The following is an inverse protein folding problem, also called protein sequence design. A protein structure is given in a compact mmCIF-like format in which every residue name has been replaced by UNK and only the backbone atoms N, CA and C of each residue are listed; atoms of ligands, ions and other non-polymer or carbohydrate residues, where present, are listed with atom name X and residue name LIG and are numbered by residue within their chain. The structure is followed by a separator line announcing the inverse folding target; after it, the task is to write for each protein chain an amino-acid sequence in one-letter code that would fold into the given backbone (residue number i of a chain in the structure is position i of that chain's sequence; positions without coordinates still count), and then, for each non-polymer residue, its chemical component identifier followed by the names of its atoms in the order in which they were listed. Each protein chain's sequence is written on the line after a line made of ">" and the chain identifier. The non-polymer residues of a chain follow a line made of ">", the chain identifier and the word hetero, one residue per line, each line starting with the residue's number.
data_IF_524534592712
#
_entry.id   IF_524534592712
#
_cell.length_a   1.000
_cell.length_b   1.000
_cell.length_c   1.000
_cell.angle_alpha   90.00
_cell.angle_beta   90.00
_cell.angle_gamma   90.00
#
_symmetry.space_group_name_H-M   'P 1'
#
loop_
_entity.id
_entity.type
_entity.pdbx_description
1 polymer ?
#
# COMPACT_ATOMS: atom_id res chain seq x y z
N UNK A 1 9.77 8.10 -24.13
CA UNK A 1 8.11 7.80 -23.30
C UNK A 1 8.44 7.44 -21.88
N UNK A 2 8.04 8.08 -20.75
CA UNK A 2 8.50 7.68 -19.31
C UNK A 2 7.44 6.51 -19.61
N UNK A 3 7.96 4.84 -19.18
CA UNK A 3 7.06 3.74 -18.83
C UNK A 3 6.01 4.13 -17.45
N UNK A 4 5.23 3.33 -17.83
CA UNK A 4 3.81 3.76 -16.88
C UNK A 4 4.25 2.78 -15.22
N UNK A 5 5.46 2.05 -15.62
CA UNK A 5 6.00 1.06 -14.56
C UNK A 5 7.24 1.68 -14.07
N UNK A 6 7.97 1.84 -13.11
CA UNK A 6 9.17 1.37 -12.69
C UNK A 6 8.96 -0.20 -11.65
N UNK A 7 10.27 -0.40 -12.23
CA UNK A 7 10.89 -2.07 -11.95
C UNK A 7 11.64 -2.60 -10.93
N UNK A 8 11.54 -2.37 -9.49
CA UNK A 8 12.41 -3.25 -8.66
C UNK A 8 11.84 -4.50 -8.36
N UNK A 9 13.62 -4.96 -8.12
CA UNK A 9 13.68 -6.25 -7.92
C UNK A 9 12.59 -7.42 -8.25
N UNK A 10 12.62 -7.25 -9.63
CA UNK A 10 11.47 -8.23 -10.08
C UNK A 10 10.01 -7.54 -10.04
N UNK A 11 9.57 -6.68 -9.29
CA UNK A 11 8.19 -6.62 -9.04
C UNK A 11 7.87 -5.14 -9.82
N UNK A 12 6.62 -4.67 -10.36
CA UNK A 12 6.09 -3.32 -11.05
C UNK A 12 5.32 -2.84 -10.21
N UNK A 13 6.12 -1.51 -10.31
CA UNK A 13 5.49 -0.27 -9.33
C UNK A 13 4.77 1.02 -10.00
N UNK A 14 3.70 1.37 -9.50
CA UNK A 14 3.60 2.81 -10.94
C UNK A 14 4.15 3.83 -10.95
N UNK A 15 4.96 4.01 -11.55
CA UNK A 15 5.84 5.29 -12.11
C UNK A 15 5.35 6.24 -11.23
N UNK A 16 4.50 6.93 -11.23
CA UNK A 16 3.47 7.84 -10.43
C UNK A 16 3.84 7.84 -8.89
N UNK A 17 4.42 8.53 -8.32
CA UNK A 17 4.89 8.49 -6.73
C UNK A 17 5.24 7.33 -6.04
N UNK A 18 6.31 6.96 -6.96
CA UNK A 18 7.04 5.71 -6.51
C UNK A 18 8.70 5.91 -6.76
N UNK A 19 9.56 5.97 -6.11
CA UNK A 19 11.27 5.71 -6.43
C UNK A 19 12.03 4.87 -5.94
N UNK A 20 12.67 4.25 -7.05
CA UNK A 20 13.24 3.11 -6.48
C UNK A 20 14.59 3.23 -5.04
N UNK A 21 15.01 4.54 -5.04
CA UNK A 21 16.01 4.56 -3.96
C UNK A 21 15.10 4.73 -2.84
N UNK A 22 13.95 5.38 -2.64
CA UNK A 22 12.93 5.18 -1.85
C UNK A 22 12.76 3.76 -1.00
N UNK A 23 12.53 2.91 -2.32
CA UNK A 23 11.90 1.21 -2.57
C UNK A 23 13.35 0.73 -1.83
N UNK A 24 14.27 0.95 -1.91
CA UNK A 24 15.91 0.28 -0.94
C UNK A 24 15.59 0.83 -0.19
N UNK A 25 15.84 2.56 0.76
CA UNK A 25 15.94 2.77 1.96
C UNK A 25 14.48 2.23 3.06
N UNK A 26 13.61 1.75 2.30
CA UNK A 26 12.41 1.02 3.08
C UNK A 26 12.98 0.15 3.24
N UNK A 27 13.21 -0.97 2.19
CA UNK A 27 13.81 -2.43 2.84
C UNK A 27 14.62 -2.25 3.84
N UNK A 28 15.54 -1.26 3.49
CA UNK A 28 17.33 -1.76 4.02
C UNK A 28 17.70 -0.56 5.54
N UNK A 29 16.64 0.48 5.37
CA UNK A 29 17.16 1.14 6.55
C UNK A 29 15.91 1.71 7.31
N UNK A 30 14.42 1.59 7.02
CA UNK A 30 13.11 2.03 7.62
C UNK A 30 13.23 1.16 9.12
N UNK A 31 12.68 2.07 9.75
CA UNK A 31 12.58 1.21 11.11
C UNK A 31 11.10 1.65 11.89
N UNK A 32 10.71 0.19 11.93
CA UNK A 32 9.42 -0.11 12.40
C UNK A 32 9.31 0.34 13.95
N UNK A 33 8.78 0.89 14.41
CA UNK A 33 9.07 0.43 16.02
C UNK A 33 7.82 -0.17 17.00
N UNK A 34 8.26 -0.83 18.03
CA UNK A 34 7.24 -1.52 18.82
C UNK A 34 5.61 -1.54 18.36
N UNK A 35 5.27 -0.17 19.00
CA UNK A 35 3.63 0.89 18.69
C UNK A 35 3.20 0.89 17.36
N UNK A 36 3.97 0.76 16.54
CA UNK A 36 3.46 0.61 15.05
C UNK A 36 1.89 -0.22 14.45
N UNK A 37 1.43 0.05 13.93
CA UNK A 37 0.31 -0.09 13.39
C UNK A 37 0.22 -0.79 12.20
N UNK A 38 0.37 -1.91 11.11
CA UNK A 38 0.72 -2.32 9.72
C UNK A 38 -0.91 -2.79 9.49
N UNK A 39 -1.17 -2.27 8.24
CA UNK A 39 -2.44 -2.81 7.66
C UNK A 39 -1.43 -3.40 5.87
N UNK A 40 -1.39 -4.59 6.04
CA UNK A 40 -1.01 -5.45 4.80
C UNK A 40 -2.37 -5.91 4.24
N UNK A 41 -2.04 -5.56 2.67
CA UNK A 41 -3.19 -6.22 1.61
C UNK A 41 -2.13 -6.35 0.23
N UNK A 42 -2.44 -7.31 -0.10
CA UNK A 42 -2.25 -7.23 -1.53
C UNK A 42 -3.35 -6.16 -2.47
N UNK A 43 -2.83 -5.65 -3.23
CA UNK A 43 -3.86 -4.49 -4.22
C UNK A 43 -5.11 -4.56 -4.30
N UNK A 44 -6.39 -4.24 -4.18
CA UNK A 44 -8.11 -4.42 -4.09
C UNK A 44 -8.86 -5.02 -3.46
N UNK A 45 -8.08 -5.83 -1.95
CA UNK A 45 -8.20 -6.35 -1.09
C UNK A 45 -9.13 -5.80 -0.17
N UNK A 46 -9.46 -4.69 -0.09
CA UNK A 46 -10.41 -3.63 0.94
C UNK A 46 -9.64 -3.22 1.61
N UNK A 47 -8.50 -2.44 1.35
CA UNK A 47 -7.28 -1.98 2.04
C UNK A 47 -8.24 -0.34 3.09
N UNK A 48 -8.82 0.32 2.03
CA UNK A 48 -9.53 1.67 3.00
C UNK A 48 -10.43 1.01 3.21
N UNK A 49 -11.37 -0.07 3.37
CA UNK A 49 -12.33 -0.46 4.58
C UNK A 49 -11.65 -0.70 5.86
N UNK A 50 -10.30 -1.88 5.50
CA UNK A 50 -9.72 -1.70 7.33
C UNK A 50 -9.34 -0.54 7.58
N UNK A 51 -8.56 0.25 6.69
CA UNK A 51 -8.01 1.70 7.55
C UNK A 51 -9.20 2.05 8.25
N UNK A 52 -10.72 2.06 7.53
CA UNK A 52 -11.46 3.08 8.16
C UNK A 52 -11.87 2.57 9.41
N UNK A 53 -12.08 0.96 9.80
CA UNK A 53 -12.58 0.06 10.83
C UNK A 53 -11.40 0.59 11.90
N UNK A 54 -10.32 0.59 11.29
CA UNK A 54 -9.07 0.63 12.31
C UNK A 54 -9.01 2.29 12.94
N UNK A 55 -9.44 3.08 11.87
CA UNK A 55 -8.81 4.42 12.22
C UNK A 55 -10.31 4.88 13.49
N UNK A 56 -11.53 4.37 13.32
CA UNK A 56 -12.67 4.23 14.01
C UNK A 56 -12.21 3.59 15.34
N UNK A 57 -11.63 2.54 15.64
CA UNK A 57 -11.54 1.97 16.84
C UNK A 57 -10.96 2.76 17.46
N UNK A 58 -9.50 3.49 17.13
CA UNK A 58 -8.28 4.02 17.60
C UNK A 58 -8.93 5.25 18.23
N UNK A 59 -10.34 5.97 17.37
CA UNK A 59 -10.66 7.01 17.98
C UNK A 59 -12.51 6.76 18.72
N UNK A 60 -12.17 5.56 19.37
CA UNK A 60 -13.50 4.95 20.57
C UNK A 60 -14.92 5.22 19.71
N UNK A 61 -14.75 5.26 18.02
CA UNK A 61 -16.12 5.54 17.48
C UNK A 61 -16.56 7.10 16.68
N UNK A 62 -15.60 7.78 17.18
CA UNK A 62 -15.81 9.38 16.51
C UNK A 62 -14.82 9.50 15.58
N UNK A 63 -16.05 9.73 14.07
CA UNK A 63 -15.71 9.69 12.90
C UNK A 63 -14.91 11.16 12.63
N UNK A 64 -14.82 12.45 13.50
CA UNK A 64 -14.37 13.54 12.89
C UNK A 64 -13.35 13.28 12.28
N UNK A 65 -12.60 12.56 12.98
CA UNK A 65 -11.11 12.22 12.06
C UNK A 65 -11.03 11.51 11.19
N UNK A 66 -11.69 10.96 10.43
CA UNK A 66 -11.73 10.21 9.34
C UNK A 66 -12.92 10.72 8.29
N UNK A 67 -13.62 11.64 8.50
CA UNK A 67 -14.59 12.83 7.62
C UNK A 67 -13.51 13.91 7.78
N UNK A 68 -12.76 14.08 8.42
CA UNK A 68 -11.92 15.69 7.88
C UNK A 68 -10.53 15.56 7.70
N UNK A 69 -9.65 14.16 7.47
CA UNK A 69 -8.20 14.03 7.10
C UNK A 69 -8.67 12.79 6.01
N UNK A 70 -7.53 12.81 4.97
CA UNK A 70 -7.91 11.88 3.98
C UNK A 70 -6.77 10.59 4.49
N UNK A 71 -7.62 9.95 3.17
CA UNK A 71 -7.05 8.05 3.73
C UNK A 71 -5.65 7.96 4.13
N UNK A 72 -4.90 8.90 2.78
CA UNK A 72 -3.70 8.28 2.83
C UNK A 72 -2.96 9.24 3.68
N UNK A 73 -3.40 10.15 4.70
CA UNK A 73 -2.34 10.65 5.49
C UNK A 73 -3.05 10.19 7.04
N UNK A 74 -4.33 9.61 7.06
CA UNK A 74 -4.28 8.20 8.64
C UNK A 74 -4.17 7.26 8.78
N UNK A 75 -3.70 6.86 7.12
CA UNK A 75 -2.64 5.49 7.00
C UNK A 75 -1.90 5.11 5.72
N UNK A 76 -0.81 6.21 5.97
CA UNK A 76 0.14 6.48 4.60
C UNK A 76 0.15 4.94 3.96
N UNK A 77 0.72 4.99 2.74
CA UNK A 77 1.54 3.97 2.48
C UNK A 77 3.39 4.20 2.18
N UNK A 78 3.55 2.94 3.15
CA UNK A 78 5.39 3.23 3.39
C UNK A 78 5.79 3.44 1.59
N UNK A 79 5.62 2.54 0.80
CA UNK A 79 6.09 2.71 -0.78
C UNK A 79 6.11 4.14 -1.59
N UNK A 80 5.31 4.71 -1.27
CA UNK A 80 4.92 5.85 -1.66
C UNK A 80 5.78 7.11 -1.59
N UNK A 81 6.52 8.41 -2.19
CA UNK A 81 7.56 8.61 -2.20
C UNK A 81 6.66 9.89 -0.52
N UNK A 82 5.68 10.24 -1.17
CA UNK A 82 4.56 11.03 -0.26
C UNK A 82 4.44 10.58 1.44
N UNK A 83 4.35 9.28 1.40
CA UNK A 83 4.26 8.28 2.26
C UNK A 83 5.06 8.21 3.33
N UNK A 84 5.92 7.65 2.56
CA UNK A 84 7.86 7.96 3.35
C UNK A 84 7.84 9.23 3.75
N UNK A 85 7.76 10.14 3.10
CA UNK A 85 7.93 11.76 3.67
C UNK A 85 7.33 11.83 5.27
N UNK A 86 5.57 11.59 4.40
CA UNK A 86 5.21 11.55 6.00
C UNK A 86 5.34 10.71 7.04
N UNK A 87 5.31 9.45 7.16
CA UNK A 87 5.81 8.97 8.25
C UNK A 87 7.64 8.92 8.90
N UNK A 88 8.40 9.68 7.91
CA UNK A 88 9.48 9.46 8.89
C UNK A 88 9.58 11.58 9.06
N UNK A 89 8.88 12.07 9.12
CA UNK A 89 8.06 13.46 9.96
C UNK A 89 7.48 13.07 11.24
N UNK A 90 6.56 11.92 11.39
CA UNK A 90 5.80 11.44 12.53
C UNK A 90 6.72 11.18 13.67
N UNK A 91 6.56 11.72 14.82
CA UNK A 91 7.27 11.28 16.27
C UNK A 91 6.39 10.33 17.18
N UNK A 92 5.33 10.60 16.83
CA UNK A 92 4.07 9.71 17.31
C UNK A 92 3.69 7.87 16.62
N UNK A 93 3.07 7.12 17.37
CA UNK A 93 2.56 6.14 17.03
C UNK A 93 2.02 6.49 15.50
N UNK A 94 2.64 5.48 14.34
CA UNK A 94 1.76 5.43 13.04
C UNK A 94 0.84 4.26 13.09
N UNK A 95 -0.61 3.95 12.63
CA UNK A 95 -1.02 3.35 11.53
C UNK A 95 -0.54 3.90 9.74
N UNK A 96 0.10 2.83 9.42
CA UNK A 96 0.76 2.57 8.41
C UNK A 96 -0.19 1.37 7.28
N UNK A 97 0.10 1.39 6.37
CA UNK A 97 -0.76 0.74 5.25
C UNK A 97 0.51 0.38 4.17
N UNK A 98 0.72 -1.04 3.55
CA UNK A 98 1.40 -1.29 2.53
C UNK A 98 1.19 -2.61 1.54
N UNK A 99 1.56 -2.41 0.44
CA UNK A 99 1.30 -3.42 -0.68
C UNK A 99 2.49 -4.20 -0.49
N UNK A 100 4.15 -3.75 -0.23
CA UNK A 100 4.83 -4.72 -0.34
C UNK A 100 5.11 -5.77 -0.31
N UNK A 101 5.35 -6.90 -1.52
CA UNK A 101 5.87 -8.78 -0.67
C UNK A 101 6.69 -8.39 0.03
N UNK A 102 6.82 -9.49 0.63
CA UNK A 102 7.24 -9.65 2.15
C UNK A 102 9.10 -9.48 2.29
N UNK A 103 9.65 -9.93 0.86
CA UNK A 103 10.91 -9.36 0.62
C UNK A 103 11.91 -8.07 0.38
N UNK A 104 10.74 -7.44 0.09
CA UNK A 104 10.92 -5.82 -0.13
C UNK A 104 10.26 -5.02 1.38
N UNK A 105 9.74 -5.58 2.36
CA UNK A 105 9.49 -5.12 3.44
C UNK A 105 10.70 -4.37 4.19
N UNK A 106 10.28 -3.32 4.89
CA UNK A 106 11.48 -2.95 5.96
C UNK A 106 11.76 -4.23 6.60
N UNK A 107 13.51 -4.31 7.14
CA UNK A 107 13.92 -5.82 7.67
C UNK A 107 13.56 -5.66 9.15
N UNK A 108 13.36 -4.19 10.10
CA UNK A 108 13.44 -3.88 11.31
C UNK A 108 12.26 -4.66 11.55
N UNK A 109 11.18 -5.06 10.87
CA UNK A 109 9.21 -5.09 10.99
C UNK A 109 9.72 -6.82 11.88
N UNK A 110 10.86 -7.46 11.42
CA UNK A 110 11.05 -8.73 11.76
C UNK A 110 11.60 -8.64 13.30
N UNK A 111 12.52 -7.75 13.96
CA UNK A 111 12.62 -7.61 15.15
C UNK A 111 12.31 -6.39 15.96
N UNK A 112 11.08 -6.20 15.43
CA UNK A 112 9.75 -4.99 16.42
C UNK A 112 9.21 -6.06 17.16
N UNK A 113 7.95 -5.32 17.68
CA UNK A 113 7.10 -6.10 18.27
C UNK A 113 5.86 -5.45 17.57
N UNK A 114 5.54 -4.65 16.24
CA UNK A 114 4.87 -3.73 15.46
C UNK A 114 3.30 -5.23 15.50
N UNK A 115 2.63 -4.47 15.54
CA UNK A 115 1.18 -5.08 14.91
C UNK A 115 1.04 -4.84 13.67
N UNK A 116 0.89 -6.38 13.00
CA UNK A 116 0.39 -6.19 11.47
C UNK A 116 -0.67 -7.05 11.26
N UNK A 117 -1.85 -6.20 10.49
CA UNK A 117 -3.41 -7.15 10.17
C UNK A 117 -2.78 -6.84 8.82
N UNK A 118 -3.10 -8.54 8.52
CA UNK A 118 -2.89 -8.82 6.96
C UNK A 118 -4.30 -8.95 6.23
N UNK A 119 -4.88 -8.79 5.49
CA UNK A 119 -6.36 -8.62 4.56
C UNK A 119 -5.74 -9.59 3.52
N UNK A 120 -6.83 -10.70 3.29
CA UNK A 120 -6.97 -11.50 2.16
C UNK A 120 -8.37 -10.89 1.29
N UNK A 121 -8.25 -11.19 -0.18
CA UNK A 121 -9.39 -11.19 -0.57
C UNK A 121 -9.46 -12.14 -1.87
N UNK A 122 -10.88 -12.99 -1.99
CA UNK A 122 -10.68 -14.06 -3.08
C UNK A 122 -10.08 -13.35 -4.28
N UNK A 123 -8.93 -13.90 -4.74
CA UNK A 123 -8.44 -13.37 -6.11
C UNK A 123 -9.28 -12.95 -7.30
N UNK A 124 -10.38 -13.37 -7.56
CA UNK A 124 -11.01 -13.56 -8.64
C UNK A 124 -11.71 -12.44 -8.44
N UNK A 125 -11.98 -12.23 -6.56
CA UNK A 125 -12.57 -10.53 -6.93
C UNK A 125 -11.72 -9.20 -7.25
N UNK A 126 -10.48 -9.55 -6.42
CA UNK A 126 -9.58 -8.92 -6.52
C UNK A 126 -9.29 -8.34 -8.21
N UNK A 127 -8.95 -9.52 -8.50
CA UNK A 127 -8.40 -9.41 -10.63
C UNK A 127 -9.91 -8.41 -10.99
N UNK A 128 -11.48 -8.72 -10.86
CA UNK A 128 -12.17 -8.00 -11.33
C UNK A 128 -12.00 -6.66 -11.16
N UNK A 129 -11.84 -5.99 -9.14
CA UNK A 129 -11.96 -4.90 -9.15
C UNK A 129 -10.85 -4.05 -9.39
N UNK A 130 -9.57 -4.69 -9.86
CA UNK A 130 -8.40 -4.59 -10.23
C UNK A 130 -8.58 -3.77 -11.33
N UNK A 131 -9.44 -4.95 -12.62
CA UNK A 131 -9.65 -4.78 -13.74
C UNK A 131 -10.41 -2.70 -14.23
N UNK A 132 -11.47 -2.92 -13.53
CA UNK A 132 -12.49 -1.61 -13.35
C UNK A 132 -11.87 -0.13 -12.72
N UNK A 133 -10.85 -0.20 -11.73
CA UNK A 133 -9.94 0.58 -11.09
C UNK A 133 -8.72 0.80 -11.96
N UNK A 134 -7.72 0.23 -12.46
CA UNK A 134 -7.16 0.92 -12.89
C UNK A 134 -7.56 1.79 -14.35
N UNK A 135 -7.97 0.43 -15.12
CA UNK A 135 -9.00 1.30 -16.55
C UNK A 135 -9.74 2.68 -16.38
N UNK A 136 -9.54 3.59 -15.08
CA UNK A 136 -10.38 4.56 -14.97
C UNK A 136 -9.30 5.14 -13.96
N UNK A 137 -7.85 5.38 -13.85
CA UNK A 137 -7.01 6.23 -13.41
C UNK A 137 -5.73 6.08 -14.55
N UNK A 138 -4.84 6.83 -14.17
CA UNK A 138 -3.52 7.42 -15.32
C UNK A 138 -2.70 6.82 -14.52
N UNK A 139 -2.66 5.79 -13.57
CA UNK A 139 -1.48 5.27 -12.51
C UNK A 139 -0.72 4.80 -13.74
N UNK A 140 -1.49 3.37 -14.26
CA UNK A 140 -0.64 2.62 -15.11
C UNK A 140 -1.31 2.07 -16.20
N UNK A 141 -0.74 1.26 -16.87
CA UNK A 141 -1.31 1.30 -18.57
C UNK A 141 -2.80 0.47 -17.95
N UNK A 142 -3.59 1.33 -19.21
CA UNK A 142 -4.96 0.60 -19.00
C UNK A 142 -4.65 -0.71 -20.16
N UNK A 143 -5.65 -1.70 -19.12
CA UNK A 143 -6.15 -3.17 -20.23
C UNK A 143 -6.59 -2.97 -21.16
N UNK A 144 -6.54 -3.33 -22.28
CA UNK A 144 -7.24 -3.07 -23.29
C UNK A 144 -8.81 -3.96 -23.46
N UNK A 145 -8.47 -5.09 -22.76
CA UNK A 145 -9.55 -5.46 -22.55
C UNK A 145 -9.33 -6.95 -21.14
N UNK A 146 -10.58 -7.37 -20.86
CA UNK A 146 -10.54 -8.46 -19.61
C UNK A 146 -9.83 -9.46 -20.11
N UNK A 147 -9.59 -10.12 -21.16
CA UNK A 147 -8.97 -10.76 -20.94
C UNK A 147 -7.68 -11.31 -21.52
N UNK A 148 -6.93 -9.71 -21.48
CA UNK A 148 -5.33 -8.88 -21.27
C UNK A 148 -5.18 -8.91 -19.82
N UNK A 149 -5.89 -7.88 -19.50
CA UNK A 149 -6.05 -7.87 -18.09
C UNK A 149 -6.11 -9.24 -17.06
N UNK A 150 -6.51 -10.02 -17.60
CA UNK A 150 -6.65 -11.76 -16.42
C UNK A 150 -5.57 -12.19 -16.97
N UNK A 151 -4.66 -12.42 -18.13
CA UNK A 151 -3.39 -13.10 -18.61
C UNK A 151 -2.64 -12.33 -17.54
N UNK A 152 -2.59 -10.69 -17.71
CA UNK A 152 -1.55 -10.24 -16.47
C UNK A 152 -1.55 -10.36 -15.06
N UNK A 153 -2.62 -10.49 -14.64
CA UNK A 153 -3.07 -10.82 -13.16
C UNK A 153 -2.23 -12.41 -13.19
N UNK A 154 -2.91 -13.31 -14.48
CA UNK A 154 -2.37 -14.57 -13.78
C UNK A 154 -0.46 -14.64 -14.08
N UNK A 155 -0.14 -14.11 -14.76
CA UNK A 155 1.72 -13.39 -15.02
C UNK A 155 2.32 -12.72 -14.30
N UNK A 156 1.50 -11.86 -12.75
CA UNK A 156 1.70 -11.43 -11.85
C UNK A 156 2.16 -9.70 -12.52
N UNK A 157 1.67 -9.67 -13.41
CA UNK A 157 2.34 -8.15 -14.06
C UNK A 157 1.70 -7.13 -13.83
#
# INVERSE_FOLDING_TARGET
>A
AMSDYIWFEGIPFPAIGTETEILREIRDKFVIRDEDTLLLTYPKSGTNWLIEIVCLIQTKGDPKWVQSVPIWERSPWIESSVGYSLLNKKEDQCLMSSHLPIHLFPKSLFSSKAKVIYLIRNPRDVLVSGYFFWGKTNLVKNPESLEIYFEWFLNGK
#
